data_IF_088814683381
#
_entry.id   IF_088814683381
#
_cell.length_a   1.000
_cell.length_b   1.000
_cell.length_c   1.000
_cell.angle_alpha   90.00
_cell.angle_beta   90.00
_cell.angle_gamma   90.00
#
_symmetry.space_group_name_H-M   'P 1'
#
loop_
_entity.id
_entity.type
_entity.pdbx_description
1 polymer ?
2 polymer ?
3 polymer ?
4 non-polymer ?
5 water ?
#
# COMPACT_ATOMS: atom_id res chain seq x y z
N UNK A 1 -23.17 -0.92 18.03
CA UNK A 1 -21.88 -0.30 17.81
C UNK A 1 -21.91 0.67 16.63
N UNK A 2 -21.13 1.75 16.72
CA UNK A 2 -21.02 2.68 15.61
C UNK A 2 -20.36 1.97 14.45
N UNK A 3 -21.01 1.97 13.28
CA UNK A 3 -20.44 1.33 12.10
C UNK A 3 -20.84 2.09 10.85
N UNK A 4 -19.85 2.36 10.00
CA UNK A 4 -20.06 2.91 8.67
C UNK A 4 -19.58 1.89 7.64
N UNK A 5 -20.36 1.69 6.58
CA UNK A 5 -20.04 0.70 5.55
C UNK A 5 -20.14 1.38 4.19
N UNK A 6 -18.99 1.58 3.54
CA UNK A 6 -18.96 2.16 2.20
C UNK A 6 -19.24 1.11 1.14
N UNK A 7 -19.86 1.54 0.05
CA UNK A 7 -20.13 0.67 -1.10
C UNK A 7 -20.17 1.52 -2.36
N UNK A 8 -20.15 0.83 -3.50
CA UNK A 8 -20.25 1.49 -4.79
C UNK A 8 -18.94 1.58 -5.56
N UNK A 9 -17.82 1.21 -4.94
CA UNK A 9 -16.55 1.27 -5.64
C UNK A 9 -16.46 0.25 -6.75
N UNK A 10 -15.52 0.49 -7.66
CA UNK A 10 -15.30 -0.39 -8.78
C UNK A 10 -14.45 0.30 -9.84
N UNK A 11 -14.41 -0.32 -11.01
CA UNK A 11 -13.65 0.22 -12.13
C UNK A 11 -14.56 1.13 -12.96
N UNK A 12 -14.07 2.33 -13.26
CA UNK A 12 -14.82 3.30 -14.05
C UNK A 12 -13.88 3.95 -15.06
N UNK A 13 -14.36 4.13 -16.29
CA UNK A 13 -13.53 4.75 -17.32
C UNK A 13 -13.32 6.24 -17.01
N UNK A 14 -12.16 6.78 -17.37
CA UNK A 14 -11.94 8.22 -17.21
C UNK A 14 -13.02 9.02 -17.92
N UNK A 15 -13.45 10.11 -17.27
CA UNK A 15 -14.51 10.94 -17.80
C UNK A 15 -15.92 10.47 -17.47
N UNK A 16 -16.08 9.25 -16.95
CA UNK A 16 -17.38 8.73 -16.58
C UNK A 16 -17.67 9.05 -15.12
N UNK A 17 -18.80 8.56 -14.60
CA UNK A 17 -19.27 8.92 -13.27
C UNK A 17 -19.45 7.67 -12.42
N UNK A 18 -19.55 7.90 -11.11
CA UNK A 18 -19.75 6.84 -10.13
C UNK A 18 -20.31 7.46 -8.85
N UNK A 19 -21.24 6.76 -8.21
CA UNK A 19 -21.84 7.22 -6.96
C UNK A 19 -21.47 6.25 -5.85
N UNK A 20 -20.79 6.76 -4.81
CA UNK A 20 -20.45 5.98 -3.64
C UNK A 20 -21.52 6.15 -2.56
N UNK A 21 -21.72 5.09 -1.79
CA UNK A 21 -22.68 5.11 -0.69
C UNK A 21 -21.98 4.72 0.61
N UNK A 22 -22.50 5.26 1.71
CA UNK A 22 -22.00 4.93 3.05
C UNK A 22 -23.19 4.78 3.96
N UNK A 23 -23.43 3.58 4.46
CA UNK A 23 -24.57 3.28 5.31
C UNK A 23 -24.14 3.26 6.77
N UNK A 24 -24.88 3.98 7.61
CA UNK A 24 -24.52 4.17 9.01
C UNK A 24 -25.44 3.36 9.91
N UNK A 25 -24.87 2.85 10.99
CA UNK A 25 -25.64 2.08 11.96
C UNK A 25 -25.04 2.28 13.34
N UNK A 26 -25.86 2.04 14.36
CA UNK A 26 -25.41 2.14 15.73
C UNK A 26 -25.43 3.53 16.32
N UNK A 27 -25.99 4.51 15.62
CA UNK A 27 -26.07 5.87 16.14
C UNK A 27 -27.11 6.62 15.32
N UNK A 28 -27.52 7.79 15.84
CA UNK A 28 -28.46 8.66 15.14
C UNK A 28 -27.72 9.37 14.03
N UNK A 29 -27.85 8.86 12.80
CA UNK A 29 -27.10 9.38 11.66
C UNK A 29 -27.33 10.87 11.46
N UNK A 30 -28.58 11.32 11.59
CA UNK A 30 -28.95 12.70 11.32
C UNK A 30 -28.48 13.68 12.39
N UNK A 31 -27.81 13.22 13.45
CA UNK A 31 -27.25 14.13 14.43
C UNK A 31 -25.80 14.53 14.13
N UNK A 32 -25.16 13.89 13.15
CA UNK A 32 -23.73 14.08 12.91
C UNK A 32 -23.46 14.57 11.49
N UNK A 33 -22.55 15.55 11.38
CA UNK A 33 -21.91 15.78 10.11
C UNK A 33 -21.02 14.62 9.72
N UNK A 34 -20.73 14.53 8.42
CA UNK A 34 -20.00 13.39 7.88
C UNK A 34 -18.96 13.88 6.89
N UNK A 35 -17.94 13.04 6.69
CA UNK A 35 -16.82 13.36 5.80
C UNK A 35 -16.61 12.22 4.81
N UNK A 36 -16.04 12.56 3.65
CA UNK A 36 -15.37 11.60 2.80
C UNK A 36 -13.88 11.90 2.82
N UNK A 37 -13.07 10.85 2.91
CA UNK A 37 -11.61 10.92 2.86
C UNK A 37 -11.12 9.81 1.94
N UNK A 38 -10.01 10.05 1.25
CA UNK A 38 -9.47 9.02 0.36
C UNK A 38 -8.00 8.76 0.64
N UNK A 39 -7.55 7.58 0.24
CA UNK A 39 -6.19 7.15 0.50
C UNK A 39 -5.60 6.45 -0.71
N UNK A 40 -4.35 6.81 -1.05
CA UNK A 40 -3.54 6.08 -2.01
C UNK A 40 -2.24 5.65 -1.36
N UNK A 41 -1.60 4.58 -1.84
CA UNK A 41 -0.31 4.18 -1.25
C UNK A 41 0.76 5.24 -1.38
N UNK A 42 0.85 5.91 -2.53
CA UNK A 42 1.94 6.85 -2.78
C UNK A 42 1.63 8.23 -2.22
N UNK A 43 0.44 8.75 -2.48
CA UNK A 43 0.10 10.12 -2.09
C UNK A 43 -0.48 10.22 -0.68
N UNK A 44 -0.91 9.11 -0.09
CA UNK A 44 -1.36 9.11 1.29
C UNK A 44 -2.82 9.48 1.48
N UNK A 45 -3.14 10.09 2.62
CA UNK A 45 -4.50 10.42 2.98
C UNK A 45 -4.85 11.84 2.55
N UNK A 46 -6.06 12.01 2.02
CA UNK A 46 -6.53 13.31 1.53
C UNK A 46 -8.01 13.48 1.87
N UNK A 47 -8.33 14.52 2.62
CA UNK A 47 -9.72 14.85 2.89
C UNK A 47 -10.41 15.29 1.61
N UNK A 48 -11.67 14.88 1.45
CA UNK A 48 -12.42 15.12 0.21
C UNK A 48 -13.58 16.10 0.43
N UNK A 49 -14.45 15.83 1.39
CA UNK A 49 -15.63 16.67 1.54
C UNK A 49 -16.25 16.49 2.92
N UNK A 50 -17.04 17.49 3.33
CA UNK A 50 -17.76 17.49 4.59
C UNK A 50 -19.18 17.94 4.33
N UNK A 51 -20.13 17.40 5.11
CA UNK A 51 -21.53 17.81 5.02
C UNK A 51 -22.10 17.93 6.42
N UNK A 52 -22.89 18.98 6.66
CA UNK A 52 -23.53 19.19 7.94
C UNK A 52 -24.57 18.10 8.22
N UNK A 53 -24.92 17.99 9.51
CA UNK A 53 -25.83 16.93 9.96
C UNK A 53 -27.15 16.94 9.17
N UNK A 54 -27.66 18.12 8.83
CA UNK A 54 -28.93 18.24 8.13
C UNK A 54 -28.78 18.58 6.67
N UNK A 55 -27.56 18.47 6.12
CA UNK A 55 -27.30 18.85 4.75
C UNK A 55 -27.35 20.33 4.46
N UNK A 56 -27.43 21.17 5.49
CA UNK A 56 -27.60 22.61 5.30
C UNK A 56 -26.31 23.33 4.90
N UNK A 57 -25.16 22.65 4.94
CA UNK A 57 -23.92 23.27 4.49
C UNK A 57 -22.92 22.16 4.22
N UNK A 58 -21.99 22.44 3.31
CA UNK A 58 -21.00 21.46 2.88
C UNK A 58 -19.89 22.21 2.17
N UNK A 59 -18.72 21.57 2.09
CA UNK A 59 -17.64 22.09 1.26
C UNK A 59 -16.64 21.00 0.94
N UNK A 60 -15.70 21.33 0.06
CA UNK A 60 -14.91 20.34 -0.68
C UNK A 60 -13.45 20.74 -0.72
N UNK A 61 -12.60 19.75 -0.98
CA UNK A 61 -11.21 20.01 -1.30
C UNK A 61 -11.10 20.52 -2.74
N UNK A 62 -10.07 21.34 -2.99
CA UNK A 62 -9.99 22.06 -4.26
C UNK A 62 -9.99 21.10 -5.45
N UNK A 63 -9.31 19.96 -5.33
CA UNK A 63 -9.11 19.07 -6.46
C UNK A 63 -10.38 18.38 -6.96
N UNK A 64 -11.48 18.44 -6.21
CA UNK A 64 -12.72 17.80 -6.63
C UNK A 64 -13.84 18.79 -6.87
N UNK A 65 -13.59 20.09 -6.67
CA UNK A 65 -14.65 21.09 -6.83
C UNK A 65 -15.18 21.09 -8.26
N UNK A 66 -16.51 21.15 -8.38
CA UNK A 66 -17.15 21.12 -9.67
C UNK A 66 -17.34 19.74 -10.26
N UNK A 67 -16.78 18.71 -9.64
CA UNK A 67 -16.92 17.34 -10.11
C UNK A 67 -17.55 16.39 -9.11
N UNK A 68 -17.30 16.57 -7.82
CA UNK A 68 -17.88 15.73 -6.78
C UNK A 68 -18.99 16.49 -6.07
N UNK A 69 -20.01 15.76 -5.64
CA UNK A 69 -21.10 16.30 -4.84
C UNK A 69 -21.33 15.39 -3.65
N UNK A 70 -21.26 15.94 -2.45
CA UNK A 70 -21.60 15.19 -1.24
C UNK A 70 -23.05 15.46 -0.89
N UNK A 71 -23.78 14.41 -0.54
CA UNK A 71 -25.18 14.54 -0.15
C UNK A 71 -25.50 13.44 0.85
N UNK A 72 -26.68 13.54 1.46
CA UNK A 72 -27.11 12.53 2.40
C UNK A 72 -28.61 12.32 2.28
N UNK A 73 -29.04 11.11 2.61
CA UNK A 73 -30.45 10.76 2.72
C UNK A 73 -30.65 10.29 4.16
N UNK A 74 -31.10 11.21 5.01
CA UNK A 74 -31.24 10.85 6.42
C UNK A 74 -32.37 9.85 6.64
N UNK A 75 -33.33 9.76 5.71
CA UNK A 75 -34.36 8.74 5.82
C UNK A 75 -33.81 7.34 5.61
N UNK A 76 -32.68 7.21 4.91
CA UNK A 76 -32.05 5.93 4.64
C UNK A 76 -30.74 5.74 5.42
N UNK A 77 -30.38 6.67 6.30
CA UNK A 77 -29.12 6.59 7.05
C UNK A 77 -27.92 6.46 6.13
N UNK A 78 -27.95 7.17 5.00
CA UNK A 78 -26.94 6.95 3.98
C UNK A 78 -26.30 8.26 3.56
N UNK A 79 -24.98 8.21 3.39
CA UNK A 79 -24.19 9.32 2.86
C UNK A 79 -23.77 8.98 1.43
N UNK A 80 -23.78 9.98 0.55
CA UNK A 80 -23.43 9.75 -0.84
C UNK A 80 -22.24 10.62 -1.24
N UNK A 81 -21.48 10.13 -2.22
CA UNK A 81 -20.48 10.93 -2.92
C UNK A 81 -20.68 10.66 -4.42
N UNK A 82 -21.29 11.62 -5.11
CA UNK A 82 -21.44 11.56 -6.55
C UNK A 82 -20.16 12.09 -7.18
N UNK A 83 -19.51 11.28 -8.00
CA UNK A 83 -18.23 11.62 -8.60
C UNK A 83 -18.40 11.67 -10.11
N UNK A 84 -18.35 12.87 -10.68
CA UNK A 84 -18.49 13.06 -12.12
C UNK A 84 -17.13 13.39 -12.72
N UNK A 85 -17.02 13.19 -14.03
CA UNK A 85 -15.80 13.50 -14.79
C UNK A 85 -14.57 12.96 -14.08
N UNK A 86 -14.60 11.66 -13.81
CA UNK A 86 -13.54 11.03 -13.04
C UNK A 86 -12.21 11.05 -13.81
N UNK A 87 -11.13 11.18 -13.05
CA UNK A 87 -9.77 11.24 -13.57
C UNK A 87 -8.94 10.13 -12.94
N UNK A 88 -7.85 9.77 -13.62
CA UNK A 88 -6.96 8.73 -13.10
C UNK A 88 -6.52 9.03 -11.68
N UNK A 89 -6.25 10.31 -11.38
CA UNK A 89 -5.77 10.69 -10.05
C UNK A 89 -6.86 10.61 -8.98
N UNK A 90 -8.11 10.29 -9.34
CA UNK A 90 -9.13 10.01 -8.35
C UNK A 90 -9.12 8.57 -7.87
N UNK A 91 -8.26 7.71 -8.46
CA UNK A 91 -8.12 6.34 -7.99
C UNK A 91 -7.65 6.34 -6.54
N UNK A 92 -8.39 5.64 -5.67
CA UNK A 92 -8.08 5.63 -4.25
C UNK A 92 -9.08 4.74 -3.52
N UNK A 93 -8.74 4.38 -2.30
CA UNK A 93 -9.72 3.87 -1.35
C UNK A 93 -10.46 5.05 -0.74
N UNK A 94 -11.79 5.01 -0.80
CA UNK A 94 -12.62 6.10 -0.28
C UNK A 94 -13.26 5.66 1.04
N UNK A 95 -13.03 6.44 2.08
CA UNK A 95 -13.61 6.20 3.40
C UNK A 95 -14.63 7.28 3.74
N UNK A 96 -15.66 6.88 4.46
CA UNK A 96 -16.49 7.87 5.13
C UNK A 96 -16.21 7.85 6.62
N UNK A 97 -16.44 9.00 7.25
CA UNK A 97 -16.06 9.20 8.63
C UNK A 97 -17.05 10.14 9.29
N UNK A 98 -17.18 10.03 10.60
CA UNK A 98 -18.14 10.79 11.37
C UNK A 98 -17.44 11.97 12.02
N UNK A 99 -18.05 13.15 11.93
CA UNK A 99 -17.44 14.35 12.48
C UNK A 99 -17.26 14.21 13.99
N UNK A 100 -16.14 14.74 14.51
CA UNK A 100 -15.78 14.55 15.91
C UNK A 100 -15.23 15.84 16.48
N UNK A 101 -15.71 16.21 17.67
CA UNK A 101 -15.15 17.34 18.40
C UNK A 101 -13.74 17.00 18.87
N UNK A 102 -12.75 17.80 18.43
CA UNK A 102 -11.35 17.57 18.77
C UNK A 102 -10.92 18.27 20.03
N UNK A 103 -11.82 18.30 21.01
CA UNK A 103 -11.60 18.94 22.30
C UNK A 103 -12.43 18.16 23.30
N UNK A 104 -12.12 18.31 24.59
CA UNK A 104 -12.91 17.66 25.62
C UNK A 104 -14.39 17.98 25.44
N UNK A 105 -15.23 16.97 25.67
CA UNK A 105 -16.66 17.15 25.49
C UNK A 105 -17.22 18.23 26.41
N UNK A 106 -16.65 18.37 27.61
CA UNK A 106 -17.17 19.30 28.60
C UNK A 106 -16.75 20.74 28.36
N UNK A 107 -15.80 21.00 27.47
CA UNK A 107 -15.36 22.36 27.21
C UNK A 107 -16.35 23.08 26.30
N UNK A 108 -16.72 24.30 26.68
CA UNK A 108 -17.58 25.14 25.87
C UNK A 108 -16.94 26.52 25.77
N UNK A 109 -16.62 26.93 24.55
CA UNK A 109 -15.88 28.15 24.33
C UNK A 109 -15.37 28.21 22.91
N UNK A 110 -14.60 29.27 22.63
CA UNK A 110 -14.12 29.49 21.27
C UNK A 110 -13.02 28.53 20.88
N UNK A 111 -12.22 28.07 21.85
CA UNK A 111 -11.07 27.21 21.55
C UNK A 111 -11.58 25.78 21.33
N UNK A 112 -12.15 25.56 20.15
CA UNK A 112 -12.60 24.24 19.75
C UNK A 112 -12.40 24.09 18.25
N UNK A 113 -12.14 22.86 17.82
CA UNK A 113 -12.01 22.57 16.41
C UNK A 113 -12.44 21.13 16.20
N UNK A 114 -12.91 20.82 14.99
CA UNK A 114 -13.50 19.53 14.71
C UNK A 114 -12.64 18.74 13.72
N UNK A 115 -12.68 17.42 13.87
CA UNK A 115 -12.02 16.49 12.98
C UNK A 115 -12.98 15.33 12.72
N UNK A 116 -12.50 14.10 12.57
CA UNK A 116 -13.42 13.01 12.28
C UNK A 116 -12.81 11.67 12.68
N UNK A 117 -13.69 10.74 13.08
CA UNK A 117 -13.28 9.42 13.57
C UNK A 117 -14.28 8.39 13.05
N UNK A 118 -14.16 7.15 13.55
CA UNK A 118 -15.09 6.08 13.22
C UNK A 118 -15.17 5.84 11.71
N UNK A 119 -14.01 5.81 11.05
CA UNK A 119 -13.99 5.57 9.61
C UNK A 119 -14.51 4.17 9.30
N UNK A 120 -15.15 4.04 8.14
CA UNK A 120 -15.58 2.74 7.65
C UNK A 120 -14.43 1.95 7.04
N UNK A 121 -14.76 0.76 6.52
CA UNK A 121 -13.74 -0.11 5.92
C UNK A 121 -13.24 0.41 4.59
N UNK A 122 -13.99 1.28 3.92
CA UNK A 122 -13.55 1.85 2.67
C UNK A 122 -14.04 1.08 1.46
N UNK A 123 -14.01 1.75 0.31
CA UNK A 123 -14.39 1.14 -0.96
C UNK A 123 -13.42 1.64 -2.02
N UNK A 124 -12.92 0.72 -2.85
CA UNK A 124 -11.87 1.05 -3.81
C UNK A 124 -12.47 1.56 -5.11
N UNK A 125 -12.01 2.73 -5.55
CA UNK A 125 -12.39 3.32 -6.82
C UNK A 125 -11.18 3.27 -7.73
N UNK A 126 -11.29 2.60 -8.87
CA UNK A 126 -10.22 2.48 -9.83
C UNK A 126 -10.65 3.11 -11.15
N UNK A 127 -10.04 4.23 -11.49
CA UNK A 127 -10.33 4.92 -12.74
C UNK A 127 -9.31 4.45 -13.78
N UNK A 128 -9.80 3.75 -14.79
CA UNK A 128 -8.92 3.11 -15.76
C UNK A 128 -9.71 2.80 -17.01
N UNK A 129 -9.02 2.84 -18.16
CA UNK A 129 -9.61 2.43 -19.42
C UNK A 129 -9.40 0.94 -19.69
N UNK A 130 -8.76 0.21 -18.78
CA UNK A 130 -8.50 -1.20 -18.98
C UNK A 130 -9.78 -2.02 -18.88
N UNK A 131 -9.82 -3.10 -19.65
CA UNK A 131 -10.91 -4.06 -19.61
C UNK A 131 -10.46 -5.32 -18.90
N UNK A 132 -11.43 -6.13 -18.49
CA UNK A 132 -11.11 -7.39 -17.84
C UNK A 132 -10.23 -8.26 -18.73
N UNK A 133 -9.15 -8.78 -18.17
CA UNK A 133 -8.18 -9.55 -18.94
C UNK A 133 -7.50 -10.54 -18.02
N UNK A 134 -7.46 -11.80 -18.45
CA UNK A 134 -6.79 -12.84 -17.69
C UNK A 134 -5.29 -12.76 -17.86
N UNK A 135 -4.54 -13.26 -16.89
CA UNK A 135 -3.08 -13.17 -16.96
C UNK A 135 -2.48 -14.23 -17.88
N UNK A 136 -1.27 -13.92 -18.34
CA UNK A 136 -0.38 -14.92 -18.91
C UNK A 136 0.60 -15.33 -17.81
N UNK A 137 0.93 -16.61 -17.75
CA UNK A 137 1.76 -17.15 -16.69
C UNK A 137 3.04 -17.68 -17.31
N UNK A 138 4.18 -17.16 -16.86
CA UNK A 138 5.47 -17.54 -17.39
C UNK A 138 6.35 -18.12 -16.30
N UNK A 139 7.20 -19.09 -16.63
CA UNK A 139 8.06 -19.68 -15.61
C UNK A 139 9.25 -18.79 -15.28
N UNK A 140 9.58 -18.73 -14.00
CA UNK A 140 10.86 -18.23 -13.53
C UNK A 140 11.69 -19.48 -13.20
N UNK A 141 12.48 -19.92 -14.18
CA UNK A 141 13.06 -21.26 -14.09
C UNK A 141 14.28 -21.27 -13.16
N UNK A 142 14.46 -22.35 -12.41
CA UNK A 142 15.62 -22.44 -11.51
C UNK A 142 16.92 -22.48 -12.30
N UNK A 143 17.90 -21.71 -11.82
CA UNK A 143 19.16 -21.58 -12.53
C UNK A 143 19.92 -22.90 -12.59
N UNK A 144 20.63 -23.11 -13.70
CA UNK A 144 21.47 -24.29 -13.84
C UNK A 144 22.70 -24.20 -12.95
N UNK A 145 23.11 -22.99 -12.59
CA UNK A 145 24.25 -22.80 -11.70
C UNK A 145 23.84 -23.02 -10.24
N UNK A 150 22.71 -27.06 -2.27
CA UNK A 150 22.36 -25.76 -1.72
C UNK A 150 20.87 -25.44 -1.82
N UNK A 151 20.57 -24.16 -2.08
CA UNK A 151 19.21 -23.67 -2.15
C UNK A 151 18.96 -23.06 -3.54
N UNK A 152 17.87 -23.46 -4.17
CA UNK A 152 17.48 -22.92 -5.47
C UNK A 152 16.20 -22.12 -5.34
N UNK A 153 16.02 -21.16 -6.24
CA UNK A 153 14.82 -20.36 -6.30
C UNK A 153 14.15 -20.56 -7.65
N UNK A 154 12.82 -20.58 -7.64
CA UNK A 154 12.05 -20.65 -8.86
C UNK A 154 10.73 -19.93 -8.62
N UNK A 155 9.96 -19.73 -9.68
CA UNK A 155 8.71 -19.04 -9.49
C UNK A 155 7.91 -18.94 -10.77
N UNK A 156 6.84 -18.14 -10.69
CA UNK A 156 5.97 -17.87 -11.83
C UNK A 156 5.75 -16.38 -11.95
N UNK A 157 5.84 -15.87 -13.15
CA UNK A 157 5.52 -14.48 -13.46
C UNK A 157 4.09 -14.45 -13.99
N UNK A 158 3.24 -13.70 -13.31
CA UNK A 158 1.80 -13.61 -13.60
C UNK A 158 1.57 -12.21 -14.15
N UNK A 159 1.45 -12.10 -15.48
CA UNK A 159 1.61 -10.81 -16.14
C UNK A 159 0.36 -10.43 -16.94
N UNK A 160 0.06 -9.14 -16.95
CA UNK A 160 -0.91 -8.49 -17.83
C UNK A 160 -2.35 -8.93 -17.56
N UNK A 161 -2.81 -8.77 -16.33
CA UNK A 161 -4.19 -9.05 -15.98
C UNK A 161 -4.87 -7.80 -15.43
N UNK A 162 -6.20 -7.81 -15.45
CA UNK A 162 -7.00 -6.71 -14.94
C UNK A 162 -8.42 -7.22 -14.71
N UNK A 163 -9.05 -6.87 -13.59
CA UNK A 163 -8.50 -6.11 -12.47
C UNK A 163 -7.83 -7.03 -11.46
N UNK A 164 -7.35 -6.48 -10.35
CA UNK A 164 -6.95 -7.30 -9.21
C UNK A 164 -8.19 -7.96 -8.62
N UNK A 165 -8.01 -9.08 -7.89
CA UNK A 165 -6.76 -9.78 -7.57
C UNK A 165 -6.57 -11.09 -8.32
N UNK A 166 -5.35 -11.62 -8.30
CA UNK A 166 -5.10 -13.01 -8.66
C UNK A 166 -4.65 -13.73 -7.41
N UNK A 167 -4.94 -15.03 -7.35
CA UNK A 167 -4.46 -15.89 -6.29
C UNK A 167 -3.46 -16.87 -6.87
N UNK A 168 -2.39 -17.13 -6.12
CA UNK A 168 -1.34 -18.05 -6.53
C UNK A 168 -1.11 -19.05 -5.41
N UNK A 169 -1.10 -20.33 -5.75
CA UNK A 169 -0.66 -21.38 -4.84
C UNK A 169 0.37 -22.23 -5.57
N UNK A 170 1.06 -23.08 -4.82
CA UNK A 170 2.03 -23.99 -5.39
C UNK A 170 1.65 -25.42 -5.05
N UNK A 171 1.69 -26.29 -6.06
CA UNK A 171 1.38 -27.72 -5.90
C UNK A 171 0.04 -27.92 -5.19
N UNK A 172 -0.96 -27.14 -5.61
CA UNK A 172 -2.32 -27.21 -5.06
C UNK A 172 -2.33 -27.01 -3.55
N UNK A 173 -1.48 -26.11 -3.07
CA UNK A 173 -1.44 -25.77 -1.66
C UNK A 173 -0.57 -26.65 -0.80
N UNK A 174 0.03 -27.71 -1.37
CA UNK A 174 0.91 -28.55 -0.56
C UNK A 174 2.24 -27.85 -0.24
N UNK A 175 2.66 -26.93 -1.09
CA UNK A 175 3.91 -26.20 -0.91
C UNK A 175 3.60 -24.79 -0.43
N UNK A 176 3.91 -24.52 0.84
CA UNK A 176 3.70 -23.21 1.43
C UNK A 176 4.96 -22.62 2.03
N UNK A 177 5.87 -23.43 2.53
CA UNK A 177 7.10 -22.93 3.12
C UNK A 177 8.01 -22.33 2.05
N UNK A 178 8.56 -21.16 2.36
CA UNK A 178 9.45 -20.47 1.45
C UNK A 178 8.79 -19.75 0.29
N UNK A 179 7.45 -19.72 0.24
CA UNK A 179 6.76 -19.04 -0.85
C UNK A 179 6.66 -17.56 -0.55
N UNK A 180 6.99 -16.73 -1.53
CA UNK A 180 6.77 -15.29 -1.49
C UNK A 180 5.97 -14.90 -2.72
N UNK A 181 4.72 -14.51 -2.53
CA UNK A 181 3.91 -13.95 -3.60
C UNK A 181 3.90 -12.44 -3.43
N UNK A 182 4.48 -11.75 -4.39
CA UNK A 182 4.71 -10.32 -4.24
C UNK A 182 3.44 -9.51 -4.52
N UNK A 183 3.31 -8.35 -3.90
CA UNK A 183 2.21 -7.44 -4.25
C UNK A 183 2.27 -7.09 -5.73
N UNK A 184 1.10 -7.04 -6.36
CA UNK A 184 1.03 -6.68 -7.76
C UNK A 184 1.46 -5.24 -7.97
N UNK A 185 2.04 -4.98 -9.14
CA UNK A 185 2.40 -3.63 -9.56
C UNK A 185 1.57 -3.28 -10.78
N UNK A 186 1.21 -2.00 -10.89
CA UNK A 186 0.48 -1.51 -12.05
C UNK A 186 1.49 -1.07 -13.10
N UNK A 187 1.43 -1.70 -14.28
CA UNK A 187 2.37 -1.39 -15.34
C UNK A 187 1.90 -0.17 -16.13
N UNK A 188 2.81 0.36 -16.96
CA UNK A 188 2.47 1.52 -17.77
C UNK A 188 1.35 1.23 -18.76
N UNK A 189 1.11 -0.06 -19.08
CA UNK A 189 0.01 -0.45 -19.94
C UNK A 189 -1.35 -0.32 -19.28
N UNK A 190 -1.40 -0.15 -17.97
CA UNK A 190 -2.64 -0.19 -17.23
C UNK A 190 -3.02 -1.55 -16.71
N UNK A 191 -2.23 -2.58 -17.01
CA UNK A 191 -2.46 -3.93 -16.53
C UNK A 191 -1.52 -4.25 -15.37
N UNK A 192 -1.94 -5.21 -14.54
CA UNK A 192 -1.17 -5.59 -13.36
C UNK A 192 -0.24 -6.76 -13.66
N UNK A 193 0.79 -6.89 -12.84
CA UNK A 193 1.76 -7.98 -12.94
C UNK A 193 2.30 -8.28 -11.55
N UNK A 194 2.58 -9.56 -11.30
CA UNK A 194 3.22 -9.95 -10.06
C UNK A 194 4.02 -11.22 -10.31
N UNK A 195 4.90 -11.53 -9.37
CA UNK A 195 5.62 -12.80 -9.37
C UNK A 195 5.39 -13.51 -8.04
N UNK A 196 5.41 -14.83 -8.10
CA UNK A 196 5.39 -15.68 -6.93
C UNK A 196 6.64 -16.54 -7.01
N UNK A 197 7.44 -16.57 -5.95
CA UNK A 197 8.69 -17.31 -5.94
C UNK A 197 8.71 -18.26 -4.75
N UNK A 198 9.53 -19.30 -4.87
CA UNK A 198 9.74 -20.24 -3.78
C UNK A 198 11.18 -20.68 -3.81
N UNK A 199 11.75 -20.87 -2.62
CA UNK A 199 13.08 -21.42 -2.46
C UNK A 199 12.95 -22.88 -2.04
N UNK A 200 13.68 -23.75 -2.72
CA UNK A 200 13.60 -25.19 -2.50
C UNK A 200 15.01 -25.72 -2.37
N UNK A 201 15.19 -26.89 -1.76
CA UNK A 201 16.49 -27.55 -1.81
C UNK A 201 16.89 -27.80 -3.26
N UNK A 202 18.14 -27.46 -3.60
CA UNK A 202 18.64 -27.75 -4.93
C UNK A 202 18.59 -29.24 -5.24
N UNK A 203 18.57 -30.09 -4.22
CA UNK A 203 18.43 -31.52 -4.43
C UNK A 203 17.01 -31.90 -4.82
N UNK A 204 16.02 -31.11 -4.41
CA UNK A 204 14.63 -31.43 -4.69
C UNK A 204 14.24 -31.18 -6.14
N UNK A 205 15.07 -30.49 -6.91
CA UNK A 205 14.79 -30.32 -8.35
C UNK A 205 14.74 -31.67 -9.05
N UNK A 206 15.41 -32.68 -8.51
CA UNK A 206 15.40 -34.00 -9.10
C UNK A 206 14.29 -34.89 -8.58
N UNK A 207 13.75 -34.57 -7.40
CA UNK A 207 12.77 -35.43 -6.74
C UNK A 207 11.38 -34.81 -6.65
N UNK A 208 11.15 -33.64 -7.24
CA UNK A 208 9.89 -32.95 -7.02
C UNK A 208 9.51 -32.10 -8.23
N UNK A 209 8.21 -32.10 -8.56
CA UNK A 209 7.67 -31.19 -9.55
C UNK A 209 7.09 -29.96 -8.87
N UNK A 210 7.19 -28.83 -9.55
CA UNK A 210 6.72 -27.56 -9.01
C UNK A 210 5.74 -26.94 -9.99
N UNK A 211 4.50 -26.76 -9.55
CA UNK A 211 3.43 -26.23 -10.38
C UNK A 211 2.82 -25.04 -9.66
N UNK A 212 2.74 -23.91 -10.35
CA UNK A 212 2.09 -22.74 -9.78
C UNK A 212 0.65 -22.68 -10.29
N UNK A 213 -0.28 -22.60 -9.35
CA UNK A 213 -1.71 -22.57 -9.65
C UNK A 213 -2.20 -21.13 -9.56
N UNK A 214 -2.65 -20.59 -10.68
CA UNK A 214 -3.06 -19.20 -10.79
C UNK A 214 -4.55 -19.15 -11.06
N UNK A 215 -5.26 -18.38 -10.26
CA UNK A 215 -6.69 -18.16 -10.45
C UNK A 215 -6.95 -16.66 -10.55
N UNK A 216 -7.63 -16.24 -11.62
CA UNK A 216 -8.07 -14.85 -11.80
C UNK A 216 -9.58 -14.90 -11.95
N UNK A 217 -10.29 -14.79 -10.82
CA UNK A 217 -11.74 -14.93 -10.84
C UNK A 217 -12.47 -13.91 -11.71
N UNK A 218 -12.06 -12.64 -11.80
CA UNK A 218 -12.79 -11.70 -12.68
C UNK A 218 -12.87 -12.15 -14.13
N UNK A 219 -11.86 -12.84 -14.65
CA UNK A 219 -11.90 -13.34 -16.02
C UNK A 219 -12.21 -14.83 -16.10
N UNK A 220 -12.51 -15.47 -14.97
CA UNK A 220 -12.73 -16.92 -14.91
C UNK A 220 -11.57 -17.66 -15.56
N UNK A 221 -10.36 -17.25 -15.21
CA UNK A 221 -9.12 -17.84 -15.73
C UNK A 221 -8.47 -18.69 -14.65
N UNK A 222 -8.17 -19.94 -14.99
CA UNK A 222 -7.41 -20.83 -14.13
C UNK A 222 -6.27 -21.43 -14.95
N UNK A 223 -5.06 -21.39 -14.41
CA UNK A 223 -3.86 -21.85 -15.11
C UNK A 223 -2.99 -22.62 -14.13
N UNK A 224 -2.51 -23.79 -14.56
CA UNK A 224 -1.47 -24.54 -13.84
C UNK A 224 -0.20 -24.51 -14.68
N UNK A 225 0.86 -23.90 -14.15
CA UNK A 225 2.11 -23.75 -14.88
C UNK A 225 3.21 -24.59 -14.22
N UNK A 226 3.71 -25.58 -14.95
CA UNK A 226 4.86 -26.34 -14.47
C UNK A 226 6.12 -25.52 -14.65
N UNK A 227 6.96 -25.48 -13.60
CA UNK A 227 8.21 -24.72 -13.62
C UNK A 227 9.35 -25.69 -13.42
N UNK A 228 10.23 -25.78 -14.41
CA UNK A 228 11.31 -26.74 -14.43
C UNK A 228 12.58 -26.08 -14.93
N UNK A 229 13.75 -26.66 -14.65
CA UNK A 229 14.99 -26.12 -15.23
C UNK A 229 14.92 -26.12 -16.75
N UNK A 230 15.44 -25.05 -17.34
CA UNK A 230 15.42 -24.93 -18.79
C UNK A 230 16.39 -25.92 -19.42
N UNK A 231 16.02 -26.42 -20.60
CA UNK A 231 16.85 -27.38 -21.32
C UNK A 231 17.79 -26.66 -22.30
N UNK B 1 -3.27 23.34 2.48
CA UNK B 1 -2.51 24.55 2.67
C UNK B 1 -1.45 24.38 3.75
N UNK B 2 -1.83 23.80 4.89
CA UNK B 2 -0.90 23.49 5.95
C UNK B 2 -0.32 22.10 5.68
N UNK B 3 0.99 22.04 5.48
CA UNK B 3 1.65 20.78 5.16
C UNK B 3 2.17 20.13 6.44
N UNK B 4 1.92 18.83 6.56
CA UNK B 4 2.38 18.04 7.70
C UNK B 4 3.48 17.09 7.24
N UNK B 5 4.58 17.04 8.00
CA UNK B 5 5.70 16.17 7.66
C UNK B 5 6.05 15.33 8.88
N UNK B 6 6.09 14.01 8.69
CA UNK B 6 6.46 13.08 9.74
C UNK B 6 7.86 12.54 9.51
N UNK B 7 8.53 12.21 10.61
CA UNK B 7 9.88 11.66 10.59
C UNK B 7 9.99 10.66 11.73
N UNK B 8 10.57 9.46 11.47
CA UNK B 8 11.02 8.99 10.16
C UNK B 8 9.87 8.40 9.36
N UNK B 9 10.11 8.02 8.10
CA UNK B 9 9.07 7.33 7.35
C UNK B 9 8.89 5.89 7.82
N UNK B 10 9.97 5.26 8.27
CA UNK B 10 9.94 3.90 8.78
C UNK B 10 10.83 3.81 10.01
N UNK B 11 10.33 3.15 11.05
CA UNK B 11 11.04 3.02 12.32
C UNK B 11 11.00 1.56 12.74
N UNK B 12 12.15 1.02 13.11
CA UNK B 12 12.24 -0.35 13.59
C UNK B 12 12.35 -0.35 15.12
N UNK B 13 11.60 -1.24 15.75
CA UNK B 13 11.60 -1.29 17.21
C UNK B 13 11.32 -2.71 17.68
N UNK B 14 11.63 -2.95 18.95
CA UNK B 14 11.41 -4.24 19.58
C UNK B 14 10.29 -4.11 20.61
N UNK B 15 9.59 -5.23 20.84
CA UNK B 15 8.58 -5.26 21.89
C UNK B 15 9.23 -4.85 23.22
N UNK B 16 8.64 -3.87 23.89
CA UNK B 16 9.18 -3.32 25.10
C UNK B 16 9.91 -2.00 24.93
N UNK B 17 10.20 -1.59 23.69
CA UNK B 17 10.95 -0.38 23.45
C UNK B 17 10.08 0.86 23.61
N UNK B 18 10.74 1.98 23.89
CA UNK B 18 10.10 3.29 23.86
C UNK B 18 10.30 3.90 22.48
N UNK B 19 9.21 4.28 21.82
CA UNK B 19 9.24 4.77 20.45
C UNK B 19 8.67 6.19 20.43
N UNK B 20 9.33 7.08 19.69
CA UNK B 20 8.86 8.45 19.52
C UNK B 20 8.83 8.80 18.05
N UNK B 21 7.72 9.36 17.59
CA UNK B 21 7.50 9.75 16.20
C UNK B 21 7.27 11.26 16.16
N UNK B 22 7.89 11.93 15.19
CA UNK B 22 7.85 13.38 15.08
C UNK B 22 6.92 13.81 13.96
N UNK B 23 6.19 14.90 14.19
CA UNK B 23 5.32 15.49 13.18
C UNK B 23 5.55 16.99 13.20
N UNK B 24 5.72 17.58 12.02
CA UNK B 24 6.07 18.99 11.87
C UNK B 24 5.05 19.66 10.96
N UNK B 25 4.58 20.84 11.37
CA UNK B 25 3.60 21.58 10.59
C UNK B 25 4.26 22.76 9.89
N UNK B 26 3.72 23.11 8.71
CA UNK B 26 4.28 24.21 7.93
C UNK B 26 4.01 25.57 8.56
N UNK B 27 2.99 25.66 9.42
CA UNK B 27 2.72 26.86 10.20
C UNK B 27 2.03 26.40 11.48
N UNK B 28 1.86 27.34 12.41
CA UNK B 28 1.26 27.00 13.70
C UNK B 28 -0.15 26.47 13.50
N UNK B 29 -0.46 25.37 14.18
CA UNK B 29 -1.78 24.77 14.17
C UNK B 29 -2.40 24.77 15.57
N UNK B 30 -1.86 25.59 16.46
CA UNK B 30 -2.26 25.63 17.87
C UNK B 30 -1.97 24.24 18.42
N UNK B 31 -2.92 23.59 19.09
CA UNK B 31 -2.73 22.22 19.53
C UNK B 31 -3.69 21.30 18.84
N UNK B 32 -4.22 21.74 17.69
CA UNK B 32 -5.18 20.95 16.93
C UNK B 32 -4.44 19.92 16.07
N UNK B 33 -3.93 18.91 16.77
CA UNK B 33 -3.16 17.83 16.16
C UNK B 33 -3.74 16.50 16.62
N UNK B 34 -4.06 15.63 15.67
CA UNK B 34 -4.59 14.33 16.00
C UNK B 34 -3.66 13.26 15.45
N UNK B 35 -3.71 12.08 16.07
CA UNK B 35 -2.94 10.93 15.61
C UNK B 35 -3.87 9.77 15.30
N UNK B 36 -3.55 9.03 14.24
CA UNK B 36 -4.29 7.86 13.83
C UNK B 36 -3.35 6.67 13.70
N UNK B 37 -3.88 5.48 13.93
CA UNK B 37 -3.15 4.24 13.74
C UNK B 37 -3.84 3.43 12.65
N UNK B 38 -3.06 2.89 11.72
CA UNK B 38 -3.61 2.08 10.64
C UNK B 38 -2.82 0.79 10.48
N UNK B 39 -3.54 -0.32 10.42
CA UNK B 39 -3.08 -1.67 10.09
C UNK B 39 -3.35 -1.96 8.62
N UNK B 40 -2.53 -2.78 7.99
CA UNK B 40 -2.73 -3.08 6.55
C UNK B 40 -4.12 -3.60 6.26
N UNK B 41 -4.74 -3.03 5.23
CA UNK B 41 -6.08 -3.41 4.84
C UNK B 41 -7.19 -2.90 5.73
N UNK B 42 -6.87 -2.14 6.77
CA UNK B 42 -7.86 -1.64 7.71
C UNK B 42 -7.90 -0.12 7.66
N UNK B 43 -8.95 0.44 8.25
CA UNK B 43 -9.10 1.88 8.29
C UNK B 43 -8.26 2.48 9.42
N UNK B 44 -7.84 3.74 9.27
CA UNK B 44 -7.16 4.42 10.38
C UNK B 44 -8.07 4.55 11.59
N UNK B 45 -7.48 4.44 12.77
CA UNK B 45 -8.19 4.48 14.04
C UNK B 45 -7.74 5.68 14.86
N UNK B 46 -8.71 6.40 15.42
CA UNK B 46 -8.47 7.63 16.17
C UNK B 46 -7.77 7.34 17.49
N UNK B 47 -6.59 7.90 17.70
CA UNK B 47 -5.77 7.62 18.88
C UNK B 47 -5.71 8.77 19.87
N UNK B 48 -5.33 9.95 19.40
CA UNK B 48 -5.04 11.11 20.25
C UNK B 48 -5.61 12.34 19.56
N UNK B 49 -6.10 13.29 20.35
CA UNK B 49 -6.54 14.57 19.81
C UNK B 49 -6.08 15.68 20.75
N UNK B 50 -6.17 16.92 20.27
CA UNK B 50 -5.67 18.09 20.99
C UNK B 50 -4.23 17.87 21.42
N UNK B 51 -3.44 17.25 20.53
CA UNK B 51 -2.01 16.99 20.69
C UNK B 51 -1.70 15.96 21.76
N UNK B 52 -2.48 15.91 22.84
CA UNK B 52 -2.08 15.13 24.01
C UNK B 52 -3.22 14.38 24.69
N UNK B 53 -4.46 14.53 24.26
CA UNK B 53 -5.60 13.89 24.91
C UNK B 53 -5.81 12.51 24.30
N UNK B 54 -5.79 11.48 25.13
CA UNK B 54 -5.99 10.12 24.67
C UNK B 54 -7.47 9.85 24.43
N UNK B 55 -7.79 9.26 23.28
CA UNK B 55 -9.16 8.85 23.00
C UNK B 55 -9.55 7.70 23.92
N UNK B 56 -10.84 7.67 24.27
CA UNK B 56 -11.34 6.63 25.18
C UNK B 56 -11.12 5.24 24.58
N UNK B 57 -10.63 4.33 25.41
CA UNK B 57 -10.34 2.98 24.99
C UNK B 57 -8.93 2.77 24.46
N UNK B 58 -8.17 3.83 24.23
CA UNK B 58 -6.80 3.70 23.76
C UNK B 58 -5.89 3.41 24.96
N UNK B 59 -5.01 2.41 24.87
CA UNK B 59 -4.17 2.06 26.02
C UNK B 59 -3.28 3.22 26.46
N UNK B 60 -2.97 3.24 27.76
CA UNK B 60 -2.22 4.33 28.36
C UNK B 60 -0.77 4.39 27.90
N UNK B 61 -0.27 3.37 27.21
CA UNK B 61 1.12 3.44 26.74
C UNK B 61 1.30 4.46 25.62
N UNK B 62 0.21 4.97 25.04
CA UNK B 62 0.30 6.01 24.02
C UNK B 62 0.23 7.38 24.67
N UNK B 63 1.08 8.30 24.22
CA UNK B 63 1.07 9.67 24.70
C UNK B 63 1.46 10.60 23.55
N UNK B 64 0.98 11.84 23.63
CA UNK B 64 1.32 12.85 22.65
C UNK B 64 1.72 14.14 23.33
N UNK B 65 2.59 14.88 22.66
CA UNK B 65 3.05 16.17 23.16
C UNK B 65 3.30 17.09 21.97
N UNK B 66 3.52 18.36 22.28
CA UNK B 66 3.91 19.33 21.26
C UNK B 66 3.00 20.54 21.25
N UNK B 67 3.48 21.57 20.56
CA UNK B 67 2.76 22.82 20.39
C UNK B 67 3.32 23.53 19.16
N UNK B 68 2.54 24.47 18.63
CA UNK B 68 2.99 25.27 17.53
C UNK B 68 3.20 24.48 16.25
N UNK B 69 4.45 24.15 15.94
CA UNK B 69 4.78 23.44 14.71
C UNK B 69 5.44 22.10 14.93
N UNK B 70 5.73 21.71 16.17
CA UNK B 70 6.49 20.50 16.46
C UNK B 70 5.69 19.63 17.42
N UNK B 71 5.42 18.39 17.02
CA UNK B 71 4.61 17.47 17.81
C UNK B 71 5.26 16.10 17.83
N UNK B 72 4.98 15.33 18.88
CA UNK B 72 5.54 13.99 19.03
C UNK B 72 4.46 13.03 19.51
N UNK B 73 4.56 11.80 19.04
CA UNK B 73 3.78 10.67 19.54
C UNK B 73 4.74 9.67 20.14
N UNK B 74 4.44 9.20 21.35
CA UNK B 74 5.33 8.31 22.09
C UNK B 74 4.58 7.06 22.52
N UNK B 75 5.18 5.90 22.30
CA UNK B 75 4.72 4.64 22.86
C UNK B 75 5.72 4.21 23.91
N UNK B 76 5.28 4.15 25.17
CA UNK B 76 6.20 3.97 26.29
C UNK B 76 6.84 2.59 26.29
N UNK B 77 6.04 1.54 26.12
CA UNK B 77 6.53 0.17 26.04
C UNK B 77 5.79 -0.50 24.89
N UNK B 78 6.48 -0.67 23.76
CA UNK B 78 5.83 -1.17 22.55
C UNK B 78 5.35 -2.61 22.76
N UNK B 79 4.15 -2.88 22.26
CA UNK B 79 3.51 -4.18 22.31
C UNK B 79 3.29 -4.69 20.89
N UNK B 80 3.14 -6.02 20.70
CA UNK B 80 2.96 -6.54 19.35
C UNK B 80 1.82 -5.91 18.56
N UNK B 81 0.74 -5.51 19.24
CA UNK B 81 -0.37 -4.87 18.53
C UNK B 81 -0.02 -3.48 18.03
N UNK B 82 1.13 -2.91 18.42
CA UNK B 82 1.45 -1.54 18.06
C UNK B 82 2.25 -1.43 16.77
N UNK B 83 2.67 -2.54 16.18
CA UNK B 83 3.34 -2.50 14.89
C UNK B 83 2.31 -2.16 13.82
N UNK B 84 2.44 -0.98 13.24
CA UNK B 84 1.40 -0.38 12.41
C UNK B 84 1.98 0.90 11.82
N UNK B 85 1.16 1.59 11.03
CA UNK B 85 1.51 2.90 10.51
C UNK B 85 0.73 3.97 11.27
N UNK B 86 1.43 5.03 11.67
CA UNK B 86 0.84 6.12 12.43
C UNK B 86 0.84 7.39 11.59
N UNK B 87 -0.29 8.10 11.59
CA UNK B 87 -0.45 9.34 10.86
C UNK B 87 -0.80 10.47 11.82
N UNK B 88 -0.15 11.61 11.64
CA UNK B 88 -0.64 12.81 12.31
C UNK B 88 -1.58 13.56 11.38
N UNK B 89 -2.42 14.39 11.97
CA UNK B 89 -3.40 15.17 11.21
C UNK B 89 -3.61 16.50 11.92
N UNK B 90 -3.40 17.61 11.21
CA UNK B 90 -3.80 18.90 11.73
C UNK B 90 -5.26 19.13 11.38
N UNK B 91 -6.03 19.65 12.34
CA UNK B 91 -7.40 20.05 12.08
C UNK B 91 -7.63 21.47 12.56
N UNK B 92 -6.62 22.33 12.34
CA UNK B 92 -6.78 23.75 12.62
C UNK B 92 -7.42 24.49 11.46
N UNK B 93 -7.04 24.15 10.23
CA UNK B 93 -7.59 24.77 9.02
C UNK B 93 -7.78 23.67 8.00
N UNK B 94 -9.03 23.28 7.76
CA UNK B 94 -9.34 22.09 6.98
C UNK B 94 -8.65 20.90 7.65
N UNK B 95 -8.25 19.90 6.88
CA UNK B 95 -7.70 18.66 7.44
C UNK B 95 -6.62 18.15 6.52
N UNK B 96 -5.39 18.03 7.02
CA UNK B 96 -4.28 17.51 6.24
C UNK B 96 -3.47 16.56 7.10
N UNK B 97 -2.87 15.56 6.45
CA UNK B 97 -2.20 14.45 7.12
C UNK B 97 -0.72 14.44 6.78
N UNK B 98 0.09 13.93 7.71
CA UNK B 98 1.44 13.53 7.39
C UNK B 98 1.44 12.29 6.51
N UNK B 99 2.62 11.96 5.98
CA UNK B 99 2.74 10.82 5.08
C UNK B 99 2.80 9.49 5.84
N UNK B 100 2.84 9.50 7.15
CA UNK B 100 2.79 8.28 7.92
C UNK B 100 4.16 7.78 8.32
N UNK B 101 4.24 7.17 9.49
CA UNK B 101 5.44 6.50 9.97
C UNK B 101 5.10 5.05 10.25
N UNK B 102 5.77 4.14 9.56
CA UNK B 102 5.55 2.71 9.73
C UNK B 102 6.48 2.20 10.82
N UNK B 103 5.90 1.61 11.87
CA UNK B 103 6.66 1.00 12.95
C UNK B 103 6.78 -0.48 12.66
N UNK B 104 8.01 -0.96 12.42
CA UNK B 104 8.25 -2.34 12.08
C UNK B 104 9.08 -3.02 13.15
N UNK B 105 9.22 -4.35 13.02
CA UNK B 105 9.87 -5.19 14.02
C UNK B 105 11.37 -5.19 13.77
N UNK B 106 12.14 -4.82 14.80
CA UNK B 106 13.58 -4.80 14.67
C UNK B 106 14.16 -6.21 14.71
N UNK B 107 15.21 -6.43 13.92
CA UNK B 107 16.01 -7.64 14.00
C UNK B 107 17.41 -7.31 13.51
N UNK B 108 18.29 -8.32 13.52
CA UNK B 108 19.65 -8.12 13.08
C UNK B 108 19.72 -7.98 11.56
N UNK B 109 20.77 -7.29 11.10
CA UNK B 109 21.00 -7.15 9.67
C UNK B 109 21.16 -8.52 9.04
N UNK B 110 20.52 -8.72 7.89
CA UNK B 110 20.57 -9.97 7.16
C UNK B 110 20.77 -9.67 5.69
N UNK B 111 21.81 -10.27 5.09
CA UNK B 111 22.10 -10.02 3.70
C UNK B 111 21.08 -10.71 2.80
N UNK B 112 20.75 -10.11 1.66
CA UNK B 112 19.85 -10.78 0.71
C UNK B 112 20.56 -11.89 -0.05
N UNK B 113 19.81 -12.94 -0.34
CA UNK B 113 20.20 -13.94 -1.33
C UNK B 113 19.64 -13.54 -2.67
N UNK B 114 20.50 -13.41 -3.68
CA UNK B 114 20.13 -12.81 -4.96
C UNK B 114 20.01 -13.89 -6.04
N UNK B 115 18.95 -13.80 -6.84
CA UNK B 115 18.70 -14.70 -7.95
C UNK B 115 18.24 -13.88 -9.16
N UNK B 116 18.71 -14.24 -10.35
CA UNK B 116 18.28 -13.59 -11.57
C UNK B 116 17.56 -14.61 -12.45
N UNK B 117 16.54 -14.17 -13.17
CA UNK B 117 15.71 -15.04 -13.99
C UNK B 117 15.62 -14.46 -15.39
N UNK B 118 16.09 -15.17 -16.42
CA UNK B 118 15.93 -14.70 -17.79
C UNK B 118 14.48 -14.83 -18.22
N UNK B 119 14.09 -14.14 -19.29
CA UNK B 119 12.74 -14.33 -19.82
C UNK B 119 12.59 -15.70 -20.44
N UNK B 120 11.37 -16.23 -20.35
CA UNK B 120 11.09 -17.52 -20.96
C UNK B 120 10.93 -17.37 -22.47
N UNK B 121 11.23 -18.44 -23.18
CA UNK B 121 10.99 -18.45 -24.62
C UNK B 121 9.53 -18.16 -24.93
N UNK B 122 8.62 -18.67 -24.09
CA UNK B 122 7.19 -18.48 -24.32
C UNK B 122 6.81 -17.00 -24.25
N UNK B 123 7.42 -16.26 -23.33
CA UNK B 123 7.05 -14.85 -23.17
C UNK B 123 7.45 -14.02 -24.39
N UNK B 124 8.60 -14.34 -25.00
CA UNK B 124 9.09 -13.55 -26.12
C UNK B 124 8.07 -13.46 -27.26
N UNK B 125 7.15 -14.41 -27.36
CA UNK B 125 6.12 -14.34 -28.37
C UNK B 125 5.17 -13.17 -28.13
N UNK B 126 5.01 -12.76 -26.87
CA UNK B 126 4.18 -11.60 -26.55
C UNK B 126 4.78 -10.28 -27.02
N UNK B 127 6.05 -10.29 -27.46
CA UNK B 127 6.73 -9.07 -27.84
C UNK B 127 7.50 -8.39 -26.73
N UNK B 128 7.41 -8.88 -25.50
CA UNK B 128 8.09 -8.29 -24.35
C UNK B 128 8.93 -9.36 -23.66
N UNK B 129 10.03 -8.93 -23.06
CA UNK B 129 10.91 -9.79 -22.27
C UNK B 129 10.99 -9.22 -20.87
N UNK B 130 10.65 -10.03 -19.87
CA UNK B 130 10.78 -9.65 -18.48
C UNK B 130 11.98 -10.36 -17.86
N UNK B 131 12.86 -9.58 -17.25
CA UNK B 131 13.99 -10.11 -16.48
C UNK B 131 13.72 -9.80 -15.02
N UNK B 132 13.77 -10.82 -14.18
CA UNK B 132 13.41 -10.70 -12.78
C UNK B 132 14.65 -10.91 -11.92
N UNK B 133 14.87 -10.00 -10.98
CA UNK B 133 15.92 -10.13 -9.98
C UNK B 133 15.24 -10.23 -8.62
N UNK B 134 15.57 -11.27 -7.87
CA UNK B 134 14.97 -11.55 -6.56
C UNK B 134 16.00 -11.32 -5.46
N UNK B 135 15.61 -10.56 -4.43
CA UNK B 135 16.40 -10.37 -3.22
C UNK B 135 15.62 -11.03 -2.10
N UNK B 136 16.14 -12.14 -1.57
CA UNK B 136 15.34 -12.96 -0.66
C UNK B 136 15.82 -12.82 0.78
N UNK B 137 14.86 -12.62 1.69
CA UNK B 137 15.04 -12.76 3.14
C UNK B 137 16.18 -11.87 3.67
N UNK B 138 16.00 -10.56 3.51
CA UNK B 138 17.00 -9.59 3.95
C UNK B 138 16.41 -8.60 4.95
N UNK B 139 17.31 -7.87 5.62
CA UNK B 139 16.93 -6.85 6.60
C UNK B 139 18.09 -5.89 6.79
N UNK B 140 17.85 -4.58 6.88
CA UNK B 140 16.57 -3.86 6.76
C UNK B 140 16.09 -3.77 5.32
N UNK B 141 14.91 -3.18 5.12
CA UNK B 141 14.26 -3.24 3.81
C UNK B 141 14.97 -2.38 2.78
N UNK B 142 15.67 -1.33 3.20
CA UNK B 142 16.32 -0.46 2.24
C UNK B 142 17.44 -1.19 1.51
N UNK B 143 17.42 -1.14 0.18
CA UNK B 143 18.42 -1.81 -0.64
C UNK B 143 18.51 -1.07 -1.96
N UNK B 144 19.63 -1.26 -2.65
CA UNK B 144 19.88 -0.62 -3.93
C UNK B 144 20.01 -1.71 -4.98
N UNK B 145 19.20 -1.61 -6.04
CA UNK B 145 19.22 -2.57 -7.15
C UNK B 145 19.51 -1.81 -8.42
N UNK B 146 20.50 -2.27 -9.18
CA UNK B 146 20.91 -1.64 -10.43
C UNK B 146 20.86 -2.66 -11.55
N UNK B 147 20.28 -2.28 -12.68
CA UNK B 147 20.19 -3.13 -13.87
C UNK B 147 21.16 -2.62 -14.92
N UNK B 148 21.93 -3.53 -15.50
CA UNK B 148 22.80 -3.21 -16.63
C UNK B 148 22.55 -4.20 -17.76
N UNK B 149 22.56 -3.68 -18.99
CA UNK B 149 22.39 -4.46 -20.20
C UNK B 149 23.54 -4.10 -21.12
N UNK B 150 24.45 -5.05 -21.36
CA UNK B 150 25.72 -4.78 -22.04
C UNK B 150 26.39 -3.54 -21.45
N UNK B 151 26.45 -3.50 -20.11
CA UNK B 151 27.06 -2.46 -19.31
C UNK B 151 26.37 -1.11 -19.43
N UNK B 152 25.16 -1.06 -19.99
CA UNK B 152 24.39 0.17 -20.05
C UNK B 152 23.42 0.18 -18.88
N UNK B 153 23.55 1.20 -18.02
CA UNK B 153 22.63 1.33 -16.90
C UNK B 153 21.21 1.53 -17.40
N UNK B 154 20.29 0.76 -16.84
CA UNK B 154 18.88 0.84 -17.21
C UNK B 154 18.15 1.73 -16.22
N UNK B 155 17.44 2.73 -16.74
CA UNK B 155 16.70 3.65 -15.88
C UNK B 155 15.32 3.85 -16.46
N UNK B 156 14.30 3.69 -15.62
CA UNK B 156 12.93 3.96 -16.01
C UNK B 156 12.15 2.75 -16.48
N UNK B 157 12.80 1.63 -16.75
CA UNK B 157 12.15 0.44 -17.31
C UNK B 157 12.13 -0.72 -16.32
N UNK B 158 12.13 -0.43 -15.02
CA UNK B 158 12.04 -1.48 -14.01
C UNK B 158 11.07 -1.06 -12.92
N UNK B 159 10.45 -2.05 -12.28
CA UNK B 159 9.51 -1.84 -11.18
C UNK B 159 9.86 -2.79 -10.06
N UNK B 160 9.75 -2.30 -8.82
CA UNK B 160 10.05 -3.10 -7.65
C UNK B 160 8.78 -3.41 -6.86
N UNK B 161 8.78 -4.58 -6.22
CA UNK B 161 7.73 -4.98 -5.29
C UNK B 161 8.39 -5.59 -4.08
N UNK B 162 7.86 -5.30 -2.90
CA UNK B 162 8.44 -5.77 -1.63
C UNK B 162 7.35 -6.45 -0.82
N UNK B 163 7.70 -7.56 -0.18
CA UNK B 163 6.76 -8.25 0.70
C UNK B 163 6.61 -7.48 2.01
N UNK B 164 5.57 -7.82 2.76
CA UNK B 164 5.50 -7.39 4.14
C UNK B 164 6.50 -8.18 4.97
N UNK B 165 6.83 -7.64 6.14
CA UNK B 165 7.78 -8.31 7.02
C UNK B 165 7.30 -9.71 7.36
N UNK B 166 8.18 -10.69 7.19
CA UNK B 166 7.80 -12.08 7.44
C UNK B 166 7.48 -12.30 8.92
N UNK B 167 6.42 -13.07 9.17
CA UNK B 167 5.99 -13.29 10.55
C UNK B 167 7.01 -14.09 11.35
N UNK B 168 7.73 -15.01 10.70
CA UNK B 168 8.63 -15.89 11.46
C UNK B 168 9.98 -15.24 11.72
N UNK B 169 10.63 -14.70 10.69
CA UNK B 169 11.99 -14.20 10.83
C UNK B 169 12.14 -12.70 10.62
N UNK B 170 11.04 -11.97 10.42
CA UNK B 170 11.03 -10.51 10.33
C UNK B 170 11.86 -9.97 9.18
N UNK B 171 12.09 -10.77 8.15
CA UNK B 171 12.84 -10.31 6.99
C UNK B 171 11.90 -9.84 5.87
N UNK B 172 12.51 -9.25 4.85
CA UNK B 172 11.81 -8.82 3.65
C UNK B 172 12.32 -9.59 2.44
N UNK B 173 11.50 -9.64 1.41
CA UNK B 173 11.93 -10.08 0.10
C UNK B 173 11.48 -9.03 -0.92
N UNK B 174 12.26 -8.90 -1.99
CA UNK B 174 12.01 -7.86 -2.97
C UNK B 174 12.23 -8.42 -4.37
N UNK B 175 11.36 -8.05 -5.30
CA UNK B 175 11.55 -8.34 -6.71
C UNK B 175 11.78 -7.05 -7.46
N UNK B 176 12.72 -7.09 -8.41
CA UNK B 176 12.89 -6.01 -9.38
C UNK B 176 12.72 -6.63 -10.75
N UNK B 177 11.81 -6.09 -11.55
CA UNK B 177 11.48 -6.64 -12.84
C UNK B 177 11.85 -5.63 -13.91
N UNK B 178 12.73 -6.04 -14.82
CA UNK B 178 13.15 -5.22 -15.95
C UNK B 178 12.34 -5.62 -17.17
N UNK B 179 11.73 -4.63 -17.83
CA UNK B 179 10.87 -4.88 -18.98
C UNK B 179 11.58 -4.38 -20.24
N UNK B 180 11.72 -5.27 -21.22
CA UNK B 180 12.35 -4.95 -22.49
C UNK B 180 11.47 -5.44 -23.63
N UNK B 181 11.66 -4.85 -24.80
CA UNK B 181 11.00 -5.37 -25.97
C UNK B 181 11.73 -6.61 -26.45
N UNK B 182 11.01 -7.50 -27.15
CA UNK B 182 11.65 -8.69 -27.70
C UNK B 182 12.87 -8.33 -28.53
N UNK B 183 12.75 -7.32 -29.38
CA UNK B 183 13.87 -6.95 -30.27
C UNK B 183 15.05 -6.41 -29.48
N UNK B 184 14.80 -5.57 -28.47
CA UNK B 184 15.89 -5.09 -27.63
C UNK B 184 16.56 -6.25 -26.90
N UNK B 185 15.77 -7.17 -26.36
CA UNK B 185 16.35 -8.31 -25.64
C UNK B 185 17.28 -9.12 -26.55
N UNK B 186 16.85 -9.36 -27.79
CA UNK B 186 17.62 -10.20 -28.70
C UNK B 186 18.85 -9.51 -29.29
N UNK B 187 18.97 -8.20 -29.15
CA UNK B 187 20.09 -7.42 -29.67
C UNK B 187 21.22 -7.27 -28.66
N UNK B 188 21.00 -7.65 -27.40
CA UNK B 188 22.01 -7.51 -26.35
C UNK B 188 22.29 -8.88 -25.74
N UNK B 189 23.43 -8.98 -25.05
CA UNK B 189 23.93 -10.26 -24.56
C UNK B 189 23.96 -10.35 -23.04
N UNK B 190 24.62 -9.42 -22.36
CA UNK B 190 24.86 -9.54 -20.93
C UNK B 190 23.77 -8.78 -20.15
N UNK B 191 23.10 -9.50 -19.26
CA UNK B 191 22.04 -8.96 -18.42
C UNK B 191 22.43 -9.19 -16.96
N UNK B 192 22.50 -8.10 -16.19
CA UNK B 192 23.07 -8.16 -14.85
C UNK B 192 22.26 -7.31 -13.88
N UNK B 193 22.02 -7.86 -12.69
CA UNK B 193 21.39 -7.15 -11.59
C UNK B 193 22.40 -7.04 -10.45
N UNK B 194 22.72 -5.83 -10.04
CA UNK B 194 23.69 -5.58 -8.97
C UNK B 194 22.94 -5.12 -7.73
N UNK B 195 23.16 -5.82 -6.62
CA UNK B 195 22.48 -5.53 -5.36
C UNK B 195 23.49 -4.96 -4.38
N UNK B 196 23.18 -3.80 -3.83
CA UNK B 196 23.96 -3.18 -2.77
C UNK B 196 23.12 -3.19 -1.50
N UNK B 197 23.67 -3.75 -0.43
CA UNK B 197 22.97 -3.83 0.85
C UNK B 197 24.02 -3.98 1.95
N UNK B 198 23.79 -3.29 3.07
CA UNK B 198 24.79 -3.26 4.15
C UNK B 198 25.04 -4.65 4.73
N UNK B 199 24.16 -5.62 4.50
CA UNK B 199 24.48 -6.98 4.91
C UNK B 199 25.54 -7.65 4.06
N UNK B 200 25.90 -7.06 2.93
CA UNK B 200 26.93 -7.57 2.04
C UNK B 200 28.17 -6.69 2.12
N UNK B 201 29.34 -7.32 2.27
CA UNK B 201 30.58 -6.57 2.30
C UNK B 201 30.88 -5.88 0.98
N UNK B 202 30.34 -6.40 -0.11
CA UNK B 202 30.49 -5.82 -1.43
C UNK B 202 29.24 -6.16 -2.23
N UNK B 203 28.90 -5.36 -3.24
CA UNK B 203 27.69 -5.65 -4.01
C UNK B 203 27.75 -7.03 -4.65
N UNK B 204 26.58 -7.67 -4.72
CA UNK B 204 26.43 -8.96 -5.36
C UNK B 204 25.81 -8.73 -6.73
N UNK B 205 26.48 -9.22 -7.77
CA UNK B 205 25.97 -9.15 -9.13
C UNK B 205 25.60 -10.54 -9.60
N UNK B 206 24.35 -10.69 -10.04
CA UNK B 206 23.91 -11.91 -10.71
C UNK B 206 23.62 -11.57 -12.16
N UNK B 207 24.10 -12.43 -13.06
CA UNK B 207 24.03 -12.09 -14.47
C UNK B 207 23.85 -13.36 -15.29
N UNK B 208 23.39 -13.17 -16.53
CA UNK B 208 23.35 -14.25 -17.50
C UNK B 208 23.64 -13.66 -18.87
N UNK B 209 24.13 -14.51 -19.76
CA UNK B 209 24.30 -14.19 -21.18
C UNK B 209 23.14 -14.80 -21.95
N UNK B 210 22.47 -13.99 -22.77
CA UNK B 210 21.35 -14.48 -23.54
C UNK B 210 21.77 -15.65 -24.43
N UNK B 211 21.03 -16.74 -24.35
CA UNK B 211 21.31 -17.90 -25.18
C UNK B 211 22.35 -18.85 -24.63
N UNK B 212 22.83 -18.63 -23.42
CA UNK B 212 23.83 -19.50 -22.81
C UNK B 212 23.32 -20.12 -21.51
N UNK C 1 -12.29 24.84 12.26
CA UNK C 1 -13.24 23.92 11.64
C UNK C 1 -14.51 23.84 12.47
N UNK C 2 -15.60 24.38 11.92
CA UNK C 2 -16.81 24.59 12.70
C UNK C 2 -17.49 23.26 13.04
N UNK C 3 -18.34 23.32 14.06
CA UNK C 3 -19.12 22.17 14.49
C UNK C 3 -20.18 21.83 13.44
N UNK C 4 -20.10 20.67 12.80
CA UNK C 4 -21.14 20.25 11.85
C UNK C 4 -22.16 19.28 12.42
N UNK C 5 -22.16 19.07 13.73
CA UNK C 5 -23.12 18.19 14.39
C UNK C 5 -24.26 19.01 14.99
N UNK C 6 -25.29 18.32 15.45
CA UNK C 6 -26.46 19.00 15.97
C UNK C 6 -26.16 19.66 17.31
N UNK C 7 -25.29 19.06 18.12
CA UNK C 7 -25.02 19.56 19.45
C UNK C 7 -23.57 20.02 19.57
N UNK C 8 -23.28 21.00 20.45
CA UNK C 8 -21.92 21.48 20.68
C UNK C 8 -21.10 20.54 21.56
X LIG D 1 -8.89 22.32 0.64
X LIG D 1 -8.68 22.70 -0.73
X LIG D 1 -8.48 23.45 1.56
X LIG D 1 -7.09 23.76 1.37
X LIG E 1 5.66 -13.60 3.00
X LIG E 1 5.54 -13.15 1.64
X LIG E 1 4.70 -12.83 3.90
X LIG E 1 5.02 -11.43 3.85
X LIG F 1 22.31 -17.03 -13.98
X LIG F 1 23.57 -16.94 -14.66
X LIG F 1 22.51 -17.58 -12.58
X LIG F 1 23.14 -16.59 -11.74
X LIG G 1 -5.36 1.16 18.80
X LIG G 1 -6.01 -0.11 18.66
X LIG G 1 -4.91 1.34 20.25
X LIG G 1 -4.05 0.26 20.64
X LIG H 1 18.77 -16.96 -21.29
X LIG H 1 18.81 -17.54 -22.59
X LIG H 1 19.73 -17.72 -20.36
X LIG H 1 21.06 -17.61 -20.87
X LIG I 1 -10.16 26.47 15.72
X LIG I 1 -9.96 27.56 16.61
X LIG I 1 -9.56 26.79 14.35
X LIG I 1 -8.17 27.11 14.51
X LIG J 1 17.41 -0.70 -23.56
X LIG J 1 17.80 -0.24 -24.85
X LIG J 1 18.05 -2.06 -23.29
X LIG J 1 19.48 -1.94 -23.38
X LIG K 1 -11.66 26.19 7.69
X LIG K 1 -12.48 27.14 8.37
X LIG K 1 -12.54 25.13 7.04
X LIG K 1 -13.26 24.42 8.06
#
# INVERSE_FOLDING_TARGET
>A
QVQLVESGGGVVQPGRSLRLSCEASGFTFSNFGMHWVRQTPVKGLEWVAIIWFDGSYKYYTDSVKGRFTISRDNSKNTLYLQMNSLRAEDTAVYYCARARKGQRSDYYGSETSYTFDNWGQGTLVTVSSASTKGPSVFPLAPSSKSTSGGTAALGCLVKDYFPEPVTVSWNSGALTSGVHTFPAVLQSSGLYSLSSVVTVPSSSLGTQTYICNVNHKPSNTKVDKKVEPKSC
>B
DIQMTQSPSTLSASVGDRVTITCRASQSINGWLAWYQQKPGKAPKFLIYKASILESGIPSRFSGSGSGTEFTLTISSLQPDDFATYYCQQYSSYWTFGQGTKVEIKRTVAAPSVFIFPPSDEQLKSGTASVVCLLNNFYPREAKVQWKVDNALQSGNSQESVTEQDSKDSTYSLSSTLTLSKADYEKHKVYACEVTHQGLSSPVTKSFNRGEC
>C
NANPNVDPNANP
>D hetero
1 EDO C1 O1 C2 O2
>E hetero
1 EDO C1 O1 C2 O2
>F hetero
1 EDO C1 O1 C2 O2
>G hetero
1 EDO C1 O1 C2 O2
>H hetero
1 EDO C1 O1 C2 O2
>I hetero
1 EDO C1 O1 C2 O2
>J hetero
1 EDO C1 O1 C2 O2
>K hetero
1 EDO C1 O1 C2 O2
#
